data_IF_765669832781
#
_entry.id   IF_765669832781
#
_cell.length_a   1.000
_cell.length_b   1.000
_cell.length_c   1.000
_cell.angle_alpha   90.00
_cell.angle_beta   90.00
_cell.angle_gamma   90.00
#
_symmetry.space_group_name_H-M   'P 1'
#
loop_
_entity.id
_entity.type
_entity.pdbx_description
1 polymer ?
#
# COMPACT_ATOMS: atom_id res chain seq x y z
N UNK A 1 -8.38 -4.62 13.81
CA UNK A 1 -7.18 -3.64 12.57
C UNK A 1 -7.47 -4.30 11.27
N UNK A 2 -8.16 -3.69 10.40
CA UNK A 2 -8.31 -3.75 8.68
C UNK A 2 -6.76 -4.44 7.99
N UNK A 3 -6.18 -4.91 7.19
CA UNK A 3 -4.93 -4.63 6.51
C UNK A 3 -5.17 -5.12 4.84
N UNK A 4 -4.80 -4.24 4.22
CA UNK A 4 -4.42 -4.00 2.77
C UNK A 4 -3.30 -4.40 2.51
N UNK A 5 -2.57 -5.16 1.04
CA UNK A 5 -1.91 -4.97 0.88
C UNK A 5 -1.77 -4.33 -0.98
N UNK A 6 -0.29 -3.62 -1.60
CA UNK A 6 -0.34 -3.69 -2.55
C UNK A 6 0.89 -3.98 -2.91
N UNK A 7 0.92 -4.35 -4.48
CA UNK A 7 2.24 -5.13 -4.80
C UNK A 7 2.20 -4.48 -6.06
N UNK A 8 2.57 -3.51 -6.77
CA UNK A 8 3.13 -2.66 -8.02
C UNK A 8 4.09 -3.60 -9.00
N UNK A 9 4.04 -3.94 -10.42
CA UNK A 9 4.75 -4.07 -11.18
C UNK A 9 5.86 -3.77 -11.41
N UNK A 10 7.24 -4.42 -11.20
CA UNK A 10 8.07 -3.40 -11.46
C UNK A 10 8.36 -1.84 -11.11
N UNK A 11 8.01 -1.66 -9.71
CA UNK A 11 7.95 -0.65 -8.91
C UNK A 11 7.31 -0.30 -7.76
N UNK A 12 7.50 0.36 -6.84
CA UNK A 12 7.02 0.98 -5.85
C UNK A 12 6.37 2.46 -6.32
N UNK A 13 5.22 2.76 -7.48
CA UNK A 13 4.94 4.35 -7.58
C UNK A 13 4.21 4.62 -6.86
N UNK A 14 3.25 3.56 -6.69
CA UNK A 14 1.96 4.12 -6.12
C UNK A 14 1.84 4.22 -4.34
N UNK A 15 3.37 3.87 -3.70
CA UNK A 15 3.20 3.27 -2.30
C UNK A 15 2.77 4.51 -1.20
N UNK A 16 3.44 6.05 -1.76
CA UNK A 16 3.48 6.44 -0.46
C UNK A 16 1.89 7.11 -0.84
N UNK A 17 1.49 7.59 -1.96
CA UNK A 17 -0.14 7.52 -2.19
C UNK A 17 -1.14 6.56 -1.30
N UNK A 18 -1.10 5.39 -1.47
CA UNK A 18 -1.91 3.97 -0.79
C UNK A 18 -1.31 3.89 0.87
N UNK A 19 -0.16 4.10 0.77
CA UNK A 19 0.00 4.39 2.71
C UNK A 19 -0.75 6.21 3.53
N UNK A 20 -0.76 6.95 2.37
CA UNK A 20 -1.58 8.29 3.35
C UNK A 20 -3.07 8.24 2.94
N UNK A 21 -3.46 7.43 2.08
CA UNK A 21 -5.07 6.83 2.08
C UNK A 21 -5.28 5.63 3.29
N UNK A 22 -4.47 4.52 3.00
CA UNK A 22 -4.68 3.22 4.02
C UNK A 22 -4.72 4.38 5.52
N UNK A 23 -3.99 5.43 6.07
CA UNK A 23 -4.40 5.89 7.06
C UNK A 23 -5.35 6.33 7.35
N UNK A 24 -5.57 7.33 6.48
CA UNK A 24 -6.91 8.23 6.31
C UNK A 24 -8.39 7.41 6.77
N UNK A 25 -8.10 5.87 6.44
CA UNK A 25 -9.20 4.91 6.55
C UNK A 25 -9.03 3.90 7.64
N UNK A 26 -7.90 4.21 8.50
CA UNK A 26 -7.90 3.24 9.74
C UNK A 26 -7.01 2.07 9.52
N UNK A 27 -6.48 1.80 8.53
CA UNK A 27 -6.27 0.47 7.64
C UNK A 27 -4.68 0.35 7.83
N UNK A 28 -4.14 -0.61 8.11
CA UNK A 28 -3.10 -1.18 8.32
C UNK A 28 -2.55 -1.68 6.76
N UNK A 29 -1.38 -0.90 6.07
CA UNK A 29 -0.85 -1.05 4.76
C UNK A 29 0.27 -1.82 4.69
N UNK A 30 -0.03 -2.65 3.50
CA UNK A 30 1.26 -3.71 3.36
C UNK A 30 1.76 -2.92 1.98
N UNK A 31 2.96 -2.78 1.91
CA UNK A 31 3.52 -2.78 0.79
C UNK A 31 4.86 -3.41 0.28
N UNK A 32 4.56 -3.78 -1.10
CA UNK A 32 5.21 -4.88 -1.77
C UNK A 32 5.41 -4.46 -2.95
N UNK A 33 6.38 -5.67 -3.69
CA UNK A 33 6.63 -5.01 -5.55
C UNK A 33 6.63 -6.49 -5.92
N UNK A 34 5.54 -6.60 -7.29
CA UNK A 34 6.00 -7.82 -8.08
C UNK A 34 6.79 -7.60 -8.91
N UNK A 35 8.22 -8.98 -9.13
CA UNK A 35 8.92 -8.51 -9.78
C UNK A 35 8.63 -9.62 -11.08
#
# INVERSE_FOLDING_TARGET
MKSLGIADYNGMYSAIRFYQMAQEEEINPIIGVEL
#
